data_IF_945422213338
#
_entry.id   IF_945422213338
#
_cell.length_a   1.000
_cell.length_b   1.000
_cell.length_c   1.000
_cell.angle_alpha   90.00
_cell.angle_beta   90.00
_cell.angle_gamma   90.00
#
_symmetry.space_group_name_H-M   'P 1'
#
loop_
_entity.id
_entity.type
_entity.pdbx_description
1 polymer ?
#
# COMPACT_ATOMS: atom_id res chain seq x y z
N UNK A 1 19.17 -5.10 8.25
CA UNK A 1 18.86 -4.13 8.01
C UNK A 1 17.46 -3.60 8.72
N UNK A 2 17.91 -2.44 9.74
CA UNK A 2 16.62 -2.51 10.73
C UNK A 2 15.97 -1.75 9.79
N UNK A 3 14.72 -2.71 10.32
CA UNK A 3 13.11 -2.19 10.04
C UNK A 3 13.25 -0.70 10.17
N UNK A 4 12.96 0.20 9.64
CA UNK A 4 12.54 1.62 9.94
C UNK A 4 11.01 1.70 10.19
N UNK A 5 10.57 1.54 11.55
CA UNK A 5 9.21 1.63 11.84
C UNK A 5 8.95 3.40 11.95
N UNK A 6 8.51 3.49 10.67
CA UNK A 6 7.63 5.12 10.52
C UNK A 6 6.47 5.26 11.75
N UNK A 7 6.50 6.17 12.51
CA UNK A 7 5.44 6.67 13.30
C UNK A 7 3.76 6.56 12.49
N UNK A 8 4.15 6.69 11.99
CA UNK A 8 2.48 6.65 10.46
C UNK A 8 2.32 5.24 10.66
N UNK A 9 3.32 4.10 11.11
CA UNK A 9 2.41 3.00 10.89
C UNK A 9 1.74 1.95 12.01
N UNK A 10 1.76 3.12 13.32
CA UNK A 10 0.78 2.82 14.17
C UNK A 10 -0.27 2.72 13.81
N UNK A 11 -0.67 3.54 12.99
CA UNK A 11 -2.54 3.33 12.81
C UNK A 11 -2.82 2.51 11.85
N UNK A 12 -4.02 1.86 12.00
CA UNK A 12 -4.34 0.15 11.47
C UNK A 12 -5.16 0.97 10.16
N UNK A 13 -4.58 0.38 8.70
CA UNK A 13 -5.04 0.55 7.83
C UNK A 13 -6.34 0.46 7.49
N UNK A 14 -7.77 0.77 6.75
CA UNK A 14 -8.65 1.01 6.70
C UNK A 14 -9.35 -0.55 5.87
N UNK A 15 -8.33 -1.12 6.53
CA UNK A 15 -9.19 -2.99 5.63
C UNK A 15 -9.35 -3.72 6.42
N UNK A 16 -10.86 -4.42 5.84
CA UNK A 16 -11.80 -5.07 6.93
C UNK A 16 -11.39 -6.37 6.23
N UNK A 17 -12.03 -7.37 7.16
CA UNK A 17 -12.22 -9.15 6.83
C UNK A 17 -12.68 -8.90 5.60
N UNK A 18 -12.62 -10.02 4.83
CA UNK A 18 -11.76 -11.11 5.25
C UNK A 18 -10.40 -11.22 4.81
N UNK A 19 -9.88 -9.72 4.91
CA UNK A 19 -8.30 -9.76 4.55
C UNK A 19 -7.70 -9.29 5.55
N UNK A 20 -6.64 -10.26 5.85
CA UNK A 20 -5.97 -10.16 7.09
C UNK A 20 -4.15 -9.12 6.75
N UNK A 21 -4.23 -8.17 7.37
CA UNK A 21 -2.94 -7.09 7.42
C UNK A 21 -1.59 -7.71 7.76
N UNK A 22 -0.58 -8.41 7.16
CA UNK A 22 0.22 -9.03 8.06
C UNK A 22 1.42 -8.21 8.35
N UNK A 23 1.66 -7.03 7.46
CA UNK A 23 2.53 -6.19 7.44
C UNK A 23 1.97 -4.77 6.88
N UNK A 24 2.32 -3.61 6.74
CA UNK A 24 2.09 -2.24 6.37
C UNK A 24 3.08 -1.40 6.69
N UNK A 25 3.53 -0.13 5.34
CA UNK A 25 4.36 0.62 5.50
C UNK A 25 3.49 1.81 5.02
N UNK A 26 3.49 2.87 5.69
CA UNK A 26 2.82 4.68 5.04
C UNK A 26 3.79 5.25 4.27
N UNK A 27 3.36 5.13 3.31
CA UNK A 27 4.51 6.47 2.03
C UNK A 27 3.55 7.80 2.27
N UNK A 28 2.22 7.94 2.62
CA UNK A 28 1.99 9.47 2.68
C UNK A 28 0.92 9.27 3.44
N UNK A 29 0.94 9.97 4.49
CA UNK A 29 -0.66 10.27 4.95
C UNK A 29 -0.94 12.10 5.00
N UNK A 30 -1.14 12.44 4.11
CA UNK A 30 -1.62 14.01 4.76
C UNK A 30 -2.88 14.97 3.63
N UNK A 31 -3.47 15.66 3.80
CA UNK A 31 -4.41 16.54 3.28
C UNK A 31 -5.69 15.54 2.60
N UNK A 32 -6.04 14.86 3.80
CA UNK A 32 -6.80 13.83 3.54
C UNK A 32 -6.97 12.50 2.71
N UNK A 33 -5.38 12.33 2.53
CA UNK A 33 -5.06 11.36 1.33
C UNK A 33 -4.43 10.60 2.31
N UNK A 34 -4.14 9.49 2.47
CA UNK A 34 -3.45 7.93 2.61
C UNK A 34 -2.88 7.12 1.62
N UNK A 35 -1.90 6.87 1.10
CA UNK A 35 -1.16 5.64 0.62
C UNK A 35 -0.36 5.08 1.38
N UNK A 36 -0.55 3.69 1.62
CA UNK A 36 0.45 2.66 2.19
C UNK A 36 0.40 1.91 1.13
N UNK A 37 1.54 1.23 1.32
CA UNK A 37 1.84 -0.64 0.74
C UNK A 37 1.56 -1.28 2.21
N UNK A 38 0.93 -2.41 1.36
CA UNK A 38 0.15 -3.43 2.58
C UNK A 38 0.79 -4.77 2.09
N UNK A 39 1.23 -5.84 2.78
CA UNK A 39 1.11 -7.47 2.92
C UNK A 39 0.57 -7.87 3.46
N UNK A 40 -0.75 -8.51 2.45
CA UNK A 40 -1.85 -9.19 3.09
C UNK A 40 -1.66 -10.63 2.91
N UNK A 41 -2.79 -11.12 3.39
CA UNK A 41 -3.19 -12.66 3.58
C UNK A 41 -4.69 -12.56 3.23
N UNK A 42 -5.21 -13.39 2.11
CA UNK A 42 -6.41 -13.31 1.81
C UNK A 42 -6.85 -14.77 1.13
N UNK A 43 -7.82 -15.78 1.76
CA UNK A 43 -7.87 -16.95 1.59
C UNK A 43 -6.57 -18.16 1.45
N UNK A 44 -5.37 -17.81 2.59
CA UNK A 44 -4.23 -18.78 2.44
C UNK A 44 -3.65 -17.80 1.23
N UNK A 45 -3.74 -16.85 0.58
CA UNK A 45 -2.63 -16.72 -0.55
C UNK A 45 -2.20 -15.42 0.12
N UNK A 46 -0.69 -15.05 -0.20
CA UNK A 46 0.30 -13.60 0.30
C UNK A 46 -0.03 -12.91 -0.87
N UNK A 47 -0.16 -11.70 -0.74
CA UNK A 47 -0.05 -10.45 -2.19
C UNK A 47 0.46 -8.83 -1.40
N UNK A 48 1.14 -8.36 -1.99
CA UNK A 48 1.62 -7.20 -1.29
C UNK A 48 0.58 -6.19 -2.35
N UNK A 49 0.08 -4.80 -1.47
CA UNK A 49 -0.68 -4.36 -2.15
C UNK A 49 -0.52 -2.50 -1.76
N UNK A 50 -0.47 -2.00 -2.81
CA UNK A 50 -0.59 -0.87 -3.10
C UNK A 50 -1.67 0.14 -2.73
N UNK A 51 -1.99 0.56 -1.51
CA UNK A 51 -3.71 1.24 -1.31
C UNK A 51 -3.25 2.58 -1.65
N UNK A 52 -4.27 3.37 -2.15
CA UNK A 52 -4.81 5.06 -1.63
C UNK A 52 -6.44 5.42 -1.17
N UNK A 53 -6.40 5.35 0.04
CA UNK A 53 -7.26 5.99 0.17
C UNK A 53 -7.78 7.72 0.47
N UNK A 54 -8.95 8.44 0.38
CA UNK A 54 -9.10 9.61 0.86
C UNK A 54 -10.09 9.74 1.90
N UNK A 55 -10.28 10.57 2.63
CA UNK A 55 -10.50 11.30 4.01
C UNK A 55 -11.97 10.95 3.74
N UNK A 56 -13.17 10.58 3.94
CA UNK A 56 -14.81 11.46 3.76
C UNK A 56 -15.38 12.70 4.79
N UNK A 57 -16.02 13.36 3.89
CA UNK A 57 -16.23 14.15 5.31
C UNK A 57 -16.95 14.30 6.12
N UNK A 58 -17.99 13.02 6.29
CA UNK A 58 -18.39 12.61 7.53
C UNK A 58 -17.45 11.14 8.35
N UNK A 59 -16.15 11.15 8.15
CA UNK A 59 -15.27 10.43 8.77
C UNK A 59 -15.03 9.35 8.14
N UNK A 60 -13.68 8.70 8.86
CA UNK A 60 -13.10 7.69 8.15
C UNK A 60 -12.48 7.66 6.63
N UNK A 61 -12.08 6.44 5.87
CA UNK A 61 -11.32 6.40 4.81
C UNK A 61 -12.19 5.60 3.85
N UNK A 62 -12.09 6.39 2.52
CA UNK A 62 -12.54 5.43 0.94
C UNK A 62 -11.28 5.24 0.29
N UNK A 63 -11.97 3.37 0.21
CA UNK A 63 -10.63 3.84 -1.13
C UNK A 63 -10.79 4.26 -2.21
N UNK A 64 -9.88 4.28 -2.59
CA UNK A 64 -9.75 5.05 -4.20
C UNK A 64 -9.21 4.04 -5.26
N UNK A 65 -7.89 4.01 -4.94
CA UNK A 65 -6.90 2.79 -5.40
C UNK A 65 -6.53 1.26 -4.54
N UNK A 66 -6.96 0.43 -4.72
CA UNK A 66 -5.85 -0.77 -5.22
C UNK A 66 -5.16 -1.41 -6.17
N UNK A 67 -4.00 -1.51 -6.06
CA UNK A 67 -3.22 -2.53 -7.09
C UNK A 67 -2.28 -3.57 -6.01
N UNK A 68 -2.35 -4.76 -6.69
CA UNK A 68 -2.13 -5.63 -5.93
C UNK A 68 -1.17 -6.54 -6.90
N UNK A 69 0.13 -7.20 -6.09
CA UNK A 69 1.15 -7.64 -6.65
C UNK A 69 1.45 -8.94 -5.95
N UNK A 70 1.06 -10.03 -7.30
CA UNK A 70 0.65 -11.41 -6.36
C UNK A 70 2.33 -12.31 -6.18
N UNK A 71 2.98 -11.92 -7.32
CA UNK A 71 4.16 -12.86 -7.22
C UNK A 71 5.40 -11.84 -7.65
N UNK A 72 6.19 -12.58 -7.60
CA UNK A 72 7.68 -11.91 -8.18
C UNK A 72 8.42 -11.71 -8.99
N UNK A 73 7.80 -12.19 -9.75
CA UNK A 73 7.79 -12.17 -11.52
C UNK A 73 7.11 -10.64 -12.25
N UNK A 74 5.71 -10.48 -11.69
CA UNK A 74 5.29 -9.19 -11.71
C UNK A 74 5.73 -8.19 -11.04
N UNK A 75 6.47 -8.64 -9.83
CA UNK A 75 6.99 -7.12 -9.31
C UNK A 75 8.16 -6.85 -10.02
N UNK A 76 9.13 -7.51 -10.58
CA UNK A 76 10.64 -7.64 -11.33
C UNK A 76 9.50 -6.73 -12.90
N UNK A 77 8.97 -7.05 -13.15
CA UNK A 77 8.48 -6.07 -15.08
C UNK A 77 7.94 -4.85 -13.88
N UNK A 78 7.70 -4.74 -12.76
CA UNK A 78 6.39 -3.40 -12.59
C UNK A 78 7.89 -2.31 -11.95
N UNK A 79 9.16 -2.90 -11.46
CA UNK A 79 10.23 -2.04 -11.69
C UNK A 79 11.02 -1.92 -12.85
N UNK A 80 11.33 -2.93 -13.20
CA UNK A 80 12.21 -2.53 -14.68
C UNK A 80 11.11 -1.18 -14.92
N UNK A 81 10.42 -1.59 -15.16
CA UNK A 81 8.78 -0.32 -15.96
C UNK A 81 8.85 1.19 -15.61
N UNK A 82 8.98 1.19 -14.29
CA UNK A 82 9.09 2.03 -13.64
C UNK A 82 10.21 2.76 -13.51
N UNK A 83 11.02 2.11 -13.23
CA UNK A 83 12.96 2.49 -13.02
C UNK A 83 13.23 3.33 -14.17
N UNK A 84 12.32 2.54 -15.50
CA UNK A 84 13.03 3.21 -16.47
C UNK A 84 12.08 4.32 -17.01
N UNK A 85 10.87 4.73 -16.19
CA UNK A 85 10.24 6.09 -16.87
C UNK A 85 10.83 6.88 -15.20
N UNK A 86 11.23 6.64 -14.45
CA UNK A 86 11.28 7.56 -13.29
C UNK A 86 12.45 8.61 -13.62
N UNK A 87 13.43 8.74 -14.27
CA UNK A 87 14.53 9.23 -14.81
C UNK A 87 13.76 10.44 -15.98
N UNK A 88 11.93 10.47 -16.52
CA UNK A 88 11.80 11.16 -16.88
C UNK A 88 11.32 12.71 -16.37
N UNK A 89 10.66 12.32 -14.90
CA UNK A 89 9.80 12.77 -14.22
C UNK A 89 10.64 14.20 -13.54
N UNK A 90 10.48 15.49 -13.85
CA UNK A 90 10.99 16.67 -14.03
C UNK A 90 11.05 17.28 -12.51
#
# INVERSE_FOLDING_TARGET
>A
MAEKISLRDEEKVPIIAPLKVLSQKTINKRFGWWSAVVLLESYGRKQVCFYLWQKKEEGGWKRKQKFAIHNQEDWELIQDAVDGMIGELT
#
